data_IF_021700714705
#
_entry.id   IF_021700714705
#
_cell.length_a   1.000
_cell.length_b   1.000
_cell.length_c   1.000
_cell.angle_alpha   90.00
_cell.angle_beta   90.00
_cell.angle_gamma   90.00
#
_symmetry.space_group_name_H-M   'P 1'
#
loop_
_entity.id
_entity.type
_entity.pdbx_description
1 polymer ?
#
# COMPACT_ATOMS: atom_id res chain seq x y z
N UNK A 1 69.91 -17.93 8.23
CA UNK A 1 71.22 -16.77 8.00
C UNK A 1 70.81 -16.48 6.34
N UNK A 2 70.37 -15.74 6.15
CA UNK A 2 70.27 -14.70 5.07
C UNK A 2 69.62 -15.25 3.53
N UNK A 3 68.68 -14.38 3.77
CA UNK A 3 68.50 -13.22 2.61
C UNK A 3 68.61 -13.51 0.69
N UNK A 4 67.81 -13.22 0.43
CA UNK A 4 67.87 -12.47 -0.95
C UNK A 4 66.42 -12.14 -1.66
N UNK A 5 65.43 -11.14 -1.70
CA UNK A 5 64.85 -10.24 -2.31
C UNK A 5 65.40 -9.33 -3.49
N UNK A 6 64.64 -9.48 -4.39
CA UNK A 6 64.81 -8.93 -5.65
C UNK A 6 64.03 -7.51 -5.88
N UNK A 7 65.27 -6.44 -6.62
CA UNK A 7 64.51 -5.26 -7.44
C UNK A 7 63.30 -4.54 -6.91
N UNK A 8 63.24 -3.02 -7.16
CA UNK A 8 64.13 -2.14 -7.77
C UNK A 8 63.45 -0.73 -7.63
N UNK A 9 64.23 0.25 -7.52
CA UNK A 9 63.07 1.42 -7.19
C UNK A 9 63.88 2.73 -8.12
N UNK A 10 63.04 2.95 -8.57
CA UNK A 10 63.93 4.14 -9.51
C UNK A 10 62.72 5.83 -9.78
N UNK A 11 63.06 6.58 -10.05
CA UNK A 11 62.63 7.72 -9.40
C UNK A 11 61.50 8.67 -9.86
N UNK A 12 60.77 9.62 -9.12
CA UNK A 12 59.76 10.85 -9.66
C UNK A 12 60.50 12.16 -10.64
N UNK A 13 59.65 12.94 -10.89
CA UNK A 13 59.38 14.09 -10.38
C UNK A 13 57.84 14.40 -11.15
N UNK A 14 57.31 15.85 -10.57
CA UNK A 14 56.89 16.88 -10.03
C UNK A 14 55.80 17.18 -11.22
N UNK A 15 54.54 17.34 -10.84
CA UNK A 15 53.15 18.42 -10.92
C UNK A 15 53.13 19.14 -11.69
N UNK A 16 51.76 19.56 -12.67
CA UNK A 16 50.91 20.59 -12.41
C UNK A 16 50.89 21.25 -14.00
N UNK A 17 49.54 21.11 -14.55
CA UNK A 17 47.94 21.42 -14.35
C UNK A 17 47.00 21.18 -15.42
N UNK A 18 45.87 20.71 -14.90
CA UNK A 18 45.02 19.99 -15.57
C UNK A 18 43.50 21.02 -15.05
N UNK A 19 43.15 21.75 -16.07
CA UNK A 19 41.51 22.55 -15.26
C UNK A 19 40.11 21.59 -15.48
N UNK A 20 39.48 22.77 -14.81
CA UNK A 20 38.06 22.13 -14.36
C UNK A 20 37.35 20.80 -15.38
N UNK A 21 36.91 20.73 -14.02
CA UNK A 21 35.42 19.21 -13.86
C UNK A 21 34.13 20.01 -14.38
N UNK A 22 33.75 19.71 -15.38
CA UNK A 22 32.07 19.74 -15.50
C UNK A 22 31.53 18.48 -15.10
N UNK A 23 30.64 19.00 -14.16
CA UNK A 23 29.64 18.33 -13.49
C UNK A 23 28.71 17.34 -14.50
N UNK A 24 28.75 16.21 -15.49
CA UNK A 24 28.13 15.66 -15.88
C UNK A 24 27.57 14.70 -14.93
N UNK A 25 26.31 14.90 -14.76
CA UNK A 25 25.12 13.38 -14.65
C UNK A 25 25.28 11.96 -14.55
N UNK A 26 25.64 11.77 -12.93
CA UNK A 26 25.57 10.35 -13.02
C UNK A 26 23.72 9.87 -13.11
N UNK A 27 23.91 9.50 -15.04
CA UNK A 27 23.38 8.28 -15.28
C UNK A 27 23.36 7.20 -14.71
N UNK A 28 22.79 6.92 -13.76
CA UNK A 28 22.44 5.23 -13.19
C UNK A 28 22.40 3.91 -14.10
N UNK A 29 23.23 3.31 -14.06
CA UNK A 29 22.75 1.86 -15.08
C UNK A 29 21.26 1.82 -14.65
N UNK A 30 20.91 1.64 -15.27
CA UNK A 30 19.19 0.79 -14.76
C UNK A 30 20.26 -1.07 -15.64
N UNK A 31 20.66 -1.47 -14.43
CA UNK A 31 20.04 -2.92 -14.47
C UNK A 31 19.02 -3.44 -14.58
N UNK A 32 18.80 -3.92 -15.79
CA UNK A 32 17.44 -5.08 -16.11
C UNK A 32 17.21 -6.10 -15.32
N UNK A 33 16.98 -6.06 -13.97
CA UNK A 33 15.73 -6.88 -13.32
C UNK A 33 14.33 -6.87 -14.08
N UNK A 34 14.63 -7.60 -14.91
CA UNK A 34 13.05 -7.87 -15.24
C UNK A 34 12.29 -7.21 -14.33
N UNK A 35 11.60 -6.38 -15.35
CA UNK A 35 10.58 -5.91 -13.62
C UNK A 35 9.42 -7.14 -13.48
N UNK A 36 9.66 -7.68 -12.40
CA UNK A 36 8.61 -8.88 -11.64
C UNK A 36 6.93 -8.76 -12.23
N UNK A 37 7.00 -8.81 -13.26
CA UNK A 37 4.82 -8.45 -13.28
C UNK A 37 4.57 -8.97 -12.53
N UNK A 38 4.27 -9.01 -11.27
CA UNK A 38 3.46 -8.97 -10.26
C UNK A 38 2.04 -9.25 -10.41
N UNK A 39 1.28 -10.20 -10.85
CA UNK A 39 -0.52 -9.86 -11.21
C UNK A 39 -1.43 -10.36 -10.06
N UNK A 40 -2.16 -9.83 -9.76
CA UNK A 40 -3.03 -10.13 -9.00
C UNK A 40 -4.63 -9.65 -9.19
N UNK A 41 -5.54 -9.90 -8.15
CA UNK A 41 -6.93 -10.03 -8.85
C UNK A 41 -7.39 -9.12 -7.14
N UNK A 42 -8.92 -8.58 -7.19
CA UNK A 42 -9.65 -7.89 -6.64
C UNK A 42 -10.76 -8.50 -6.23
N UNK A 43 -10.76 -9.36 -5.33
CA UNK A 43 -12.24 -10.19 -5.16
C UNK A 43 -13.02 -9.37 -4.49
N UNK A 44 -13.93 -9.22 -4.36
CA UNK A 44 -15.61 -8.22 -3.65
C UNK A 44 -14.88 -9.12 -2.31
N UNK A 45 -15.39 -7.93 -1.04
CA UNK A 45 -15.60 -8.08 0.33
C UNK A 45 -17.00 -9.32 0.46
N UNK A 46 -16.85 -9.92 0.78
CA UNK A 46 -18.51 -9.75 1.39
C UNK A 46 -18.97 -9.46 3.31
N UNK A 47 -19.83 -8.60 2.91
CA UNK A 47 -20.03 -7.99 4.17
C UNK A 47 -21.04 -9.15 4.97
N UNK A 48 -21.81 -9.50 4.25
CA UNK A 48 -22.80 -11.14 4.94
C UNK A 48 -22.02 -12.24 5.37
N UNK A 49 -20.91 -12.45 4.96
CA UNK A 49 -20.46 -13.23 4.99
C UNK A 49 -19.28 -13.85 6.36
N UNK A 50 -19.61 -14.62 7.82
CA UNK A 50 -19.03 -14.36 8.68
C UNK A 50 -17.33 -14.80 8.56
N UNK A 51 -17.33 -15.72 7.17
CA UNK A 51 -15.67 -15.92 7.02
C UNK A 51 -14.86 -14.89 6.60
N UNK A 52 -15.69 -13.85 5.73
CA UNK A 52 -15.18 -13.30 5.47
C UNK A 52 -14.72 -11.77 6.28
N UNK A 53 -15.62 -11.54 7.44
CA UNK A 53 -15.71 -10.51 8.17
C UNK A 53 -13.83 -10.60 9.18
N UNK A 54 -14.48 -12.34 9.86
CA UNK A 54 -13.50 -12.53 10.45
C UNK A 54 -12.31 -12.21 9.77
N UNK A 55 -11.73 -12.87 8.86
CA UNK A 55 -10.53 -12.95 7.55
C UNK A 55 -10.20 -10.97 7.80
N UNK A 56 -11.29 -10.00 7.92
CA UNK A 56 -10.55 -8.84 7.81
C UNK A 56 -10.36 -8.15 9.09
N UNK A 57 -10.96 -8.68 10.27
CA UNK A 57 -10.57 -8.35 11.17
C UNK A 57 -8.90 -9.04 11.92
N UNK A 58 -8.68 -10.25 11.11
CA UNK A 58 -7.57 -10.80 11.52
C UNK A 58 -5.87 -10.08 10.24
N UNK A 59 -6.43 -9.07 8.95
CA UNK A 59 -5.23 -8.69 8.21
C UNK A 59 -6.04 -7.10 8.99
N UNK A 60 -6.89 -6.63 9.35
CA UNK A 60 -6.54 -4.88 10.15
C UNK A 60 -5.91 -5.36 11.89
N UNK A 61 -5.93 -6.69 12.71
CA UNK A 61 -5.00 -6.78 13.49
C UNK A 61 -3.38 -6.90 13.06
N UNK A 62 -3.29 -7.51 11.97
CA UNK A 62 -1.94 -7.60 11.41
C UNK A 62 -1.26 -6.62 10.86
N UNK A 63 -2.35 -5.36 10.47
CA UNK A 63 -2.04 -4.28 9.73
C UNK A 63 -1.87 -3.08 11.31
N UNK A 64 -2.39 -3.53 12.39
CA UNK A 64 -2.33 -2.30 13.34
C UNK A 64 -3.44 -1.43 13.34
N UNK A 65 -4.50 -1.64 12.45
CA UNK A 65 -5.35 -0.27 12.61
C UNK A 65 -6.86 -0.83 12.25
N UNK A 66 -8.08 -0.28 13.74
CA UNK A 66 -9.35 -0.05 13.04
C UNK A 66 -9.84 -1.31 13.16
N UNK A 67 -9.38 -2.29 13.75
CA UNK A 67 -9.77 -4.19 12.92
C UNK A 67 -11.28 -4.09 14.04
N UNK A 68 -11.53 -3.02 14.99
CA UNK A 68 -12.86 -2.89 15.70
C UNK A 68 -14.00 -2.39 14.72
N UNK A 69 -13.53 -1.36 13.81
CA UNK A 69 -14.20 -0.56 12.82
C UNK A 69 -14.56 -2.13 11.93
N UNK A 70 -14.48 -2.82 11.57
CA UNK A 70 -14.46 -4.17 10.66
C UNK A 70 -16.21 -4.34 10.76
N UNK A 71 -16.65 -5.01 11.44
CA UNK A 71 -17.99 -5.17 11.89
C UNK A 71 -19.01 -4.17 12.75
N UNK A 72 -18.20 -3.31 12.99
CA UNK A 72 -19.13 -1.71 13.51
C UNK A 72 -19.40 -1.04 12.95
N UNK A 73 -18.81 -0.82 10.94
CA UNK A 73 -18.91 0.28 10.45
C UNK A 73 -18.66 -0.18 9.54
N UNK A 74 -17.78 -0.63 8.68
CA UNK A 74 -17.59 -1.32 7.59
C UNK A 74 -18.25 -2.04 6.71
N UNK A 75 -18.86 -2.72 7.55
CA UNK A 75 -19.88 -3.81 7.11
C UNK A 75 -21.04 -3.19 6.69
N UNK A 76 -21.73 -2.31 7.20
CA UNK A 76 -22.97 -1.06 7.38
C UNK A 76 -22.23 -0.43 5.98
N UNK A 77 -21.22 0.64 6.26
CA UNK A 77 -20.71 1.19 5.09
C UNK A 77 -21.24 0.65 3.53
N UNK A 78 -20.23 -1.03 3.86
CA UNK A 78 -20.47 -1.40 2.13
C UNK A 78 -21.89 -2.02 1.97
N UNK A 79 -22.66 -2.34 3.09
CA UNK A 79 -24.49 -2.66 2.95
C UNK A 79 -24.78 -1.18 2.30
N UNK A 80 -24.80 -0.29 2.67
CA UNK A 80 -25.34 1.29 2.00
C UNK A 80 -24.75 1.54 0.99
N UNK A 81 -23.26 0.88 0.00
CA UNK A 81 -23.48 1.29 -1.15
C UNK A 81 -22.34 2.85 -0.79
N UNK A 82 -21.91 2.60 0.25
CA UNK A 82 -20.82 4.12 0.55
C UNK A 82 -19.16 3.86 0.13
N UNK A 83 -19.01 2.39 0.32
CA UNK A 83 -17.77 1.87 0.56
C UNK A 83 -17.67 0.42 0.24
N UNK A 84 -16.60 -0.22 -1.28
CA UNK A 84 -16.44 -0.99 -1.88
C UNK A 84 -14.84 -1.53 -0.99
N UNK A 85 -14.75 -2.81 0.16
CA UNK A 85 -13.69 -3.88 0.05
C UNK A 85 -13.55 -4.64 -0.96
N UNK A 86 -12.07 -4.60 -1.43
CA UNK A 86 -11.59 -5.72 -2.44
C UNK A 86 -10.90 -6.37 -1.52
N UNK A 87 -10.27 -7.72 -1.60
CA UNK A 87 -9.71 -8.77 -1.31
C UNK A 87 -7.97 -8.89 -2.42
N UNK A 88 -7.04 -8.56 -2.14
CA UNK A 88 -6.16 -8.72 -2.76
C UNK A 88 -5.62 -10.03 -2.80
N UNK A 89 -5.66 -10.53 -4.24
CA UNK A 89 -5.78 -12.27 -4.03
C UNK A 89 -4.37 -12.21 -5.36
N UNK A 90 -3.43 -13.23 -4.99
CA UNK A 90 -2.38 -13.63 -5.75
C UNK A 90 -2.77 -14.04 -6.97
N UNK A 91 -2.52 -13.72 -8.44
CA UNK A 91 -2.76 -14.54 -9.95
C UNK A 91 -2.36 -15.61 -10.01
N UNK A 92 -2.94 -16.84 -10.33
CA UNK A 92 -2.28 -18.28 -9.92
C UNK A 92 -1.80 -18.45 -11.22
N UNK A 93 -1.46 -17.19 -12.73
CA UNK A 93 -0.74 -16.93 -13.04
C UNK A 93 0.76 -16.46 -13.50
N UNK A 94 0.70 -16.49 -11.72
CA UNK A 94 2.49 -15.76 -11.67
C UNK A 94 2.89 -17.09 -11.30
N UNK A 95 4.32 -16.93 -12.18
CA UNK A 95 5.27 -17.80 -12.05
C UNK A 95 5.88 -18.64 -10.61
N UNK A 96 5.54 -17.06 -9.54
CA UNK A 96 6.01 -17.53 -8.01
C UNK A 96 4.95 -17.78 -6.68
N UNK A 97 3.69 -17.77 -7.11
CA UNK A 97 2.34 -18.23 -6.88
C UNK A 97 2.65 -18.68 -5.45
N UNK A 98 3.24 -20.19 -5.84
CA UNK A 98 3.00 -21.47 -4.60
C UNK A 98 4.13 -20.75 -3.42
N UNK A 99 5.05 -20.10 -4.33
CA UNK A 99 6.44 -19.43 -3.24
C UNK A 99 5.60 -18.28 -2.61
N UNK A 100 4.93 -17.52 -3.16
CA UNK A 100 4.79 -16.47 -2.53
C UNK A 100 3.50 -16.88 -1.66
N UNK A 101 2.89 -17.32 -1.77
CA UNK A 101 1.35 -17.81 -0.71
C UNK A 101 1.98 -18.67 0.44
N UNK A 102 2.94 -19.69 0.22
CA UNK A 102 3.49 -20.48 1.54
C UNK A 102 4.29 -19.41 1.99
N UNK A 103 4.81 -18.27 1.81
CA UNK A 103 5.46 -16.98 2.40
C UNK A 103 4.52 -16.33 3.42
N UNK A 104 3.30 -16.27 2.91
CA UNK A 104 2.20 -15.70 3.19
C UNK A 104 1.96 -16.51 4.72
N UNK A 105 1.47 -17.70 4.22
CA UNK A 105 0.78 -18.99 5.32
C UNK A 105 1.52 -18.99 6.31
N UNK A 106 3.18 -19.23 5.92
CA UNK A 106 4.07 -19.16 6.99
C UNK A 106 4.20 -18.23 7.90
N UNK A 107 3.95 -17.23 7.75
CA UNK A 107 3.80 -15.90 8.66
C UNK A 107 2.28 -15.86 8.97
N UNK A 108 1.29 -15.89 8.90
CA UNK A 108 -0.31 -15.88 9.30
C UNK A 108 -0.82 -17.23 8.91
N UNK A 109 -0.70 -18.24 9.62
CA UNK A 109 -1.06 -19.64 9.80
C UNK A 109 -2.60 -19.40 10.03
N UNK A 110 -3.21 -18.49 10.67
CA UNK A 110 -4.29 -18.18 10.67
C UNK A 110 -5.26 -18.13 9.53
N UNK A 111 -4.32 -17.21 8.21
CA UNK A 111 -5.42 -17.14 6.92
C UNK A 111 -5.36 -17.82 6.22
N UNK A 112 -4.38 -19.47 6.58
CA UNK A 112 -4.24 -20.28 5.60
C UNK A 112 -5.63 -21.02 4.60
N UNK A 113 -6.75 -20.96 5.54
CA UNK A 113 -7.83 -21.13 5.10
C UNK A 113 -8.33 -20.54 3.83
N UNK A 114 -8.88 -21.18 2.23
CA UNK A 114 -9.31 -20.28 1.41
C UNK A 114 -11.11 -20.05 1.80
N UNK A 115 -11.44 -18.51 1.18
CA UNK A 115 -12.22 -17.97 1.52
C UNK A 115 -13.21 -18.18 0.42
N UNK A 116 -14.49 -18.52 0.08
CA UNK A 116 -14.97 -18.29 -1.24
C UNK A 116 -15.56 -17.13 -1.72
N UNK A 117 -16.07 -17.36 -3.01
CA UNK A 117 -16.25 -16.07 -3.84
C UNK A 117 -17.59 -16.14 -3.50
N UNK A 118 -18.07 -15.59 -2.68
CA UNK A 118 -19.83 -15.29 -2.02
C UNK A 118 -20.75 -14.17 -2.21
N UNK A 119 -19.70 -12.97 -2.15
CA UNK A 119 -19.59 -11.67 -2.59
C UNK A 119 -21.12 -11.18 -3.69
N UNK A 120 -22.18 -10.75 -3.23
CA UNK A 120 -23.01 -10.29 -4.15
C UNK A 120 -23.06 -9.27 -5.10
N UNK A 121 -22.28 -8.41 -5.03
CA UNK A 121 -22.27 -6.92 -5.23
C UNK A 121 -20.83 -6.77 -5.35
N UNK A 122 -20.49 -5.63 -6.55
CA UNK A 122 -19.37 -4.90 -6.71
C UNK A 122 -19.83 -3.40 -6.79
N UNK A 123 -18.54 -2.45 -6.44
CA UNK A 123 -18.54 -1.10 -6.86
C UNK A 123 -19.60 -0.18 -5.75
N UNK A 124 -19.23 0.69 -5.53
CA UNK A 124 -20.31 1.94 -5.14
C UNK A 124 -20.94 3.09 -6.00
N UNK A 125 -22.14 2.49 -6.52
CA UNK A 125 -23.02 2.13 -6.22
C UNK A 125 -23.13 0.46 -6.02
N UNK A 126 -23.55 -0.62 -5.41
CA UNK A 126 -23.42 -1.97 -5.55
C UNK A 126 -24.40 -2.20 -6.81
N UNK A 127 -23.50 -2.70 -7.74
CA UNK A 127 -23.56 -3.59 -8.67
C UNK A 127 -23.61 -4.91 -8.74
N UNK A 128 -25.11 -5.50 -8.64
CA UNK A 128 -25.12 -6.68 -8.71
C UNK A 128 -24.57 -7.91 -9.73
N UNK A 129 -23.83 -8.69 -8.70
CA UNK A 129 -23.11 -9.62 -9.62
C UNK A 129 -23.27 -11.06 -9.33
N UNK A 130 -22.89 -11.74 -10.40
CA UNK A 130 -23.14 -13.25 -9.74
C UNK A 130 -21.74 -13.52 -9.13
N UNK A 131 -21.88 -14.40 -7.88
CA UNK A 131 -21.00 -15.02 -6.90
C UNK A 131 -20.28 -16.18 -7.59
N UNK A 132 -19.12 -15.90 -7.88
CA UNK A 132 -18.54 -17.19 -8.69
C UNK A 132 -17.98 -18.65 -7.70
N UNK A 133 -18.67 -18.75 -6.32
CA UNK A 133 -17.95 -19.54 -5.52
C UNK A 133 -16.71 -20.14 -5.76
N UNK A 134 -15.97 -19.79 -6.65
CA UNK A 134 -14.33 -19.94 -6.78
C UNK A 134 -13.43 -19.50 -4.95
N UNK A 135 -12.59 -20.86 -4.91
CA UNK A 135 -11.69 -20.58 -3.71
C UNK A 135 -10.67 -19.36 -3.94
N UNK A 136 -10.24 -18.94 -3.00
CA UNK A 136 -9.25 -17.77 -2.78
C UNK A 136 -8.63 -18.05 -1.68
N UNK A 137 -7.19 -17.47 -1.29
CA UNK A 137 -6.92 -17.10 -0.04
C UNK A 137 -6.21 -15.51 -0.47
N UNK A 138 -6.92 -14.57 0.63
CA UNK A 138 -6.91 -13.20 0.71
C UNK A 138 -5.13 -13.11 1.14
N UNK A 139 -4.74 -12.19 0.14
CA UNK A 139 -3.01 -11.97 1.19
C UNK A 139 -2.79 -10.29 1.12
N UNK A 140 -4.02 -9.68 1.37
CA UNK A 140 -4.21 -8.41 1.64
C UNK A 140 -5.93 -7.83 1.36
N UNK A 141 -6.05 -6.11 1.54
CA UNK A 141 -7.62 -6.03 1.44
C UNK A 141 -7.04 -4.17 0.91
N UNK A 142 -8.08 -3.91 0.03
CA UNK A 142 -8.20 -2.26 -0.53
C UNK A 142 -9.32 -2.09 -0.37
N UNK A 143 -9.95 -0.78 -0.08
CA UNK A 143 -11.05 -0.07 -0.67
C UNK A 143 -11.26 1.72 -1.29
N UNK A 144 -12.22 0.99 -2.21
CA UNK A 144 -13.02 2.40 -2.77
C UNK A 144 -13.95 2.75 -1.82
N UNK A 145 -14.28 4.01 -2.15
CA UNK A 145 -15.17 4.70 -0.98
C UNK A 145 -15.56 6.15 -1.63
N UNK A 146 -16.36 6.27 -1.44
CA UNK A 146 -17.42 7.74 -2.17
C UNK A 146 -17.29 8.80 -1.32
N UNK A 147 -16.78 8.64 -0.16
CA UNK A 147 -16.48 9.96 0.45
C UNK A 147 -15.57 8.98 2.17
N UNK A 148 -15.23 10.27 2.35
CA UNK A 148 -13.97 10.04 3.87
C UNK A 148 -15.24 11.18 4.75
N UNK A 149 -16.32 10.95 5.67
CA UNK A 149 -16.94 11.87 6.34
C UNK A 149 -16.01 12.87 7.29
N UNK A 150 -14.74 12.21 7.94
CA UNK A 150 -14.17 12.49 8.77
C UNK A 150 -13.27 14.03 7.58
N UNK A 151 -13.20 14.11 6.64
CA UNK A 151 -12.40 14.55 5.55
C UNK A 151 -12.88 15.99 5.34
N UNK A 152 -14.32 15.96 5.67
CA UNK A 152 -15.72 16.51 4.72
C UNK A 152 -14.98 18.35 5.31
N UNK A 153 -14.61 18.33 6.66
CA UNK A 153 -14.56 19.75 7.36
C UNK A 153 -13.00 20.48 6.94
N UNK A 154 -12.35 19.58 6.12
CA UNK A 154 -10.94 19.54 5.93
C UNK A 154 -10.48 20.53 5.08
N UNK A 155 -11.42 20.98 4.20
CA UNK A 155 -11.26 21.97 2.66
C UNK A 155 -10.42 21.61 1.98
N UNK A 156 -10.16 20.37 1.40
CA UNK A 156 -9.35 19.65 0.69
C UNK A 156 -9.58 20.11 -1.09
N UNK A 157 -10.17 21.00 -1.15
CA UNK A 157 -10.58 21.64 -2.80
C UNK A 157 -10.89 20.81 -3.66
N UNK A 158 -11.62 19.83 -3.64
CA UNK A 158 -11.86 18.45 -4.05
C UNK A 158 -12.83 18.68 -5.13
N UNK A 159 -12.57 18.21 -6.02
CA UNK A 159 -13.84 18.28 -7.48
C UNK A 159 -15.65 18.10 -6.39
N UNK A 160 -16.49 18.57 -7.06
CA UNK A 160 -17.63 17.87 -6.27
C UNK A 160 -18.55 16.57 -6.44
N UNK A 161 -17.84 15.75 -7.83
CA UNK A 161 -18.33 14.76 -8.29
C UNK A 161 -17.02 13.85 -9.27
N UNK A 162 -17.17 12.92 -8.96
CA UNK A 162 -15.94 12.24 -10.04
C UNK A 162 -14.98 11.88 -8.85
N UNK A 163 -15.10 12.37 -7.65
CA UNK A 163 -14.06 11.99 -6.64
C UNK A 163 -14.22 10.33 -6.23
N UNK A 164 -13.10 9.68 -5.97
CA UNK A 164 -12.80 8.68 -5.24
C UNK A 164 -12.09 8.39 -4.07
N UNK A 165 -12.23 7.67 -2.98
CA UNK A 165 -11.31 7.78 -2.08
C UNK A 165 -10.58 5.89 -1.91
N UNK A 166 -9.52 5.95 -1.87
CA UNK A 166 -8.85 4.63 -1.36
C UNK A 166 -8.53 5.09 -0.43
N UNK A 167 -8.91 4.03 0.45
CA UNK A 167 -8.82 3.77 2.05
C UNK A 167 -8.34 2.27 2.38
N UNK A 168 -8.30 2.31 3.48
CA UNK A 168 -7.53 0.84 4.06
C UNK A 168 -6.90 -0.59 3.26
N UNK A 169 -6.30 0.11 2.47
CA UNK A 169 -5.29 -0.49 2.22
C UNK A 169 -4.24 -1.22 2.76
N UNK A 170 -4.09 -2.51 2.58
CA UNK A 170 -3.27 -3.49 3.24
C UNK A 170 -2.93 -4.37 2.68
N UNK A 171 -1.31 -4.81 2.72
CA UNK A 171 -1.10 -6.08 1.62
C UNK A 171 0.10 -6.84 2.87
N UNK A 172 -0.08 -8.06 2.75
CA UNK A 172 0.50 -8.91 3.85
C UNK A 172 2.03 -8.64 3.74
N UNK A 173 2.76 -8.35 4.82
CA UNK A 173 4.00 -7.92 5.12
C UNK A 173 5.11 -8.48 4.60
N UNK A 174 4.71 -9.91 4.61
CA UNK A 174 5.48 -11.47 4.04
C UNK A 174 5.26 -11.09 2.62
N UNK A 175 4.79 -10.10 2.12
CA UNK A 175 4.75 -10.46 0.47
C UNK A 175 5.06 -8.45 -0.01
N UNK A 176 5.58 -7.47 1.24
CA UNK A 176 5.69 -6.13 0.32
C UNK A 176 7.26 -6.31 0.15
N UNK A 177 7.58 -5.32 -0.85
CA UNK A 177 8.75 -5.10 -1.55
C UNK A 177 8.90 -5.68 -2.95
N UNK A 178 7.67 -6.91 -2.95
CA UNK A 178 7.45 -7.67 -4.28
C UNK A 178 7.09 -7.13 -5.56
N UNK A 179 6.36 -5.73 -5.15
CA UNK A 179 5.13 -5.22 -6.12
C UNK A 179 3.50 -5.84 -6.29
N UNK A 180 3.15 -6.34 -4.83
CA UNK A 180 1.64 -6.70 -5.00
C UNK A 180 0.81 -5.48 -4.60
N UNK A 181 1.67 -4.30 -3.90
CA UNK A 181 0.64 -3.24 -3.65
C UNK A 181 0.53 -2.37 -5.00
N UNK A 182 1.87 -2.46 -6.13
CA UNK A 182 1.53 -1.85 -7.17
C UNK A 182 0.82 -2.46 -7.78
N UNK A 183 0.61 -3.74 -7.97
CA UNK A 183 -0.71 -4.60 -8.40
C UNK A 183 -2.07 -3.93 -7.76
N UNK A 184 -1.82 -3.86 -6.78
CA UNK A 184 -3.39 -4.17 -6.37
C UNK A 184 -4.34 -2.37 -6.47
N UNK A 185 -2.96 -1.42 -6.62
CA UNK A 185 -3.59 -0.50 -6.53
C UNK A 185 -3.81 0.10 -8.43
N UNK A 186 -2.78 -0.70 -9.40
CA UNK A 186 -2.59 -0.40 -10.55
C UNK A 186 -4.40 -1.41 -10.94
N UNK A 187 -4.83 -2.03 -10.28
CA UNK A 187 -6.43 -2.91 -10.46
C UNK A 187 -7.43 -2.29 -9.86
N UNK A 188 -6.96 -1.10 -8.97
CA UNK A 188 -8.67 -0.74 -8.08
C UNK A 188 -8.05 1.12 -8.41
N UNK A 189 -7.24 1.89 -9.21
CA UNK A 189 -7.06 2.40 -10.35
C UNK A 189 -8.18 2.00 -11.54
N UNK A 190 -7.50 1.69 -12.18
CA UNK A 190 -8.39 0.76 -13.06
C UNK A 190 -9.90 0.44 -13.09
N UNK A 191 -10.05 -0.01 -11.89
CA UNK A 191 -11.99 0.06 -11.39
C UNK A 191 -12.28 0.89 -11.44
N UNK A 192 -11.44 1.92 -10.36
CA UNK A 192 -12.03 3.40 -10.12
C UNK A 192 -12.18 4.29 -11.72
N UNK A 193 -11.39 4.15 -12.59
CA UNK A 193 -11.46 5.00 -14.08
C UNK A 193 -13.13 4.85 -14.62
N UNK A 194 -13.62 3.26 -14.60
CA UNK A 194 -14.19 2.35 -15.11
C UNK A 194 -15.68 2.69 -14.81
N UNK A 195 -16.57 2.35 -15.56
CA UNK A 195 -17.93 2.57 -15.43
C UNK A 195 -18.24 1.13 -14.38
N UNK A 196 -18.88 1.26 -13.20
CA UNK A 196 -19.67 2.31 -13.05
C UNK A 196 -19.10 3.29 -12.12
N UNK A 197 -18.09 3.17 -11.83
CA UNK A 197 -17.41 4.49 -10.85
C UNK A 197 -16.96 5.69 -11.61
N UNK A 198 -16.16 5.76 -13.27
CA UNK A 198 -16.03 6.54 -13.71
C UNK A 198 -15.38 7.89 -12.93
N UNK A 199 -14.36 7.62 -11.97
CA UNK A 199 -14.05 8.44 -11.12
C UNK A 199 -12.75 9.25 -12.31
N UNK A 200 -12.78 10.45 -11.88
CA UNK A 200 -11.72 10.96 -12.57
C UNK A 200 -10.33 11.76 -11.54
N UNK A 201 -11.02 11.65 -10.64
CA UNK A 201 -9.78 12.13 -9.21
C UNK A 201 -9.80 10.91 -8.07
N UNK A 202 -9.04 10.21 -7.62
CA UNK A 202 -8.66 9.58 -6.51
C UNK A 202 -7.66 10.40 -5.28
N UNK A 203 -8.59 10.12 -4.21
CA UNK A 203 -8.03 10.76 -2.90
C UNK A 203 -7.71 9.40 -1.94
N UNK A 204 -6.46 9.80 -1.10
CA UNK A 204 -5.91 9.40 0.16
C UNK A 204 -5.48 9.65 0.81
N UNK A 205 -5.32 9.05 2.06
CA UNK A 205 -4.53 9.74 3.04
C UNK A 205 -3.89 8.51 3.94
N UNK A 206 -2.55 9.48 4.22
CA UNK A 206 -1.48 8.50 4.72
C UNK A 206 -0.67 8.93 6.34
N UNK A 207 0.16 8.64 6.58
CA UNK A 207 1.24 9.28 8.13
C UNK A 207 2.15 10.01 7.48
N UNK A 208 2.18 11.02 7.49
CA UNK A 208 3.30 12.16 7.08
C UNK A 208 4.54 11.18 7.04
N UNK A 209 5.38 11.72 5.96
CA UNK A 209 6.75 11.14 5.59
C UNK A 209 7.52 11.13 6.60
N UNK A 210 7.84 12.10 7.58
CA UNK A 210 8.81 12.17 8.81
C UNK A 210 8.23 11.39 10.36
N UNK A 211 7.63 11.61 10.04
CA UNK A 211 6.46 11.30 11.18
C UNK A 211 6.37 9.93 11.00
N UNK A 212 5.95 9.13 10.21
CA UNK A 212 6.25 7.82 9.72
C UNK A 212 7.74 6.81 9.48
N UNK A 213 8.43 7.87 9.26
CA UNK A 213 10.15 7.17 9.42
C UNK A 213 10.28 7.39 11.31
N UNK A 214 9.92 8.01 11.65
CA UNK A 214 10.30 8.20 13.20
C UNK A 214 10.30 7.16 13.59
N UNK A 215 11.36 6.74 14.25
CA UNK A 215 12.29 5.50 15.01
C UNK A 215 10.84 4.97 16.16
N UNK A 216 11.10 6.02 16.69
CA UNK A 216 9.72 5.70 18.21
C UNK A 216 8.74 5.00 17.65
N UNK A 217 8.19 5.68 16.69
CA UNK A 217 6.72 5.68 15.64
C UNK A 217 6.68 4.47 15.48
N UNK A 218 7.64 4.20 14.48
CA UNK A 218 7.85 3.32 13.54
C UNK A 218 8.00 1.72 13.97
N UNK A 219 9.01 1.73 14.75
CA UNK A 219 9.13 0.44 15.77
C UNK A 219 7.76 0.29 16.52
N UNK A 220 7.21 1.20 16.92
CA UNK A 220 5.50 1.10 17.90
C UNK A 220 4.54 0.41 17.21
N UNK A 221 4.45 0.44 15.60
CA UNK A 221 3.10 0.63 15.23
C UNK A 221 3.42 -0.21 13.91
N UNK A 222 5.15 -1.04 13.14
CA UNK A 222 5.29 -1.05 12.48
C UNK A 222 6.19 -2.51 12.68
N UNK A 223 6.98 -2.62 14.10
CA UNK A 223 8.23 -3.10 14.26
C UNK A 223 9.14 -2.87 13.53
N UNK A 224 9.02 -2.25 12.23
CA UNK A 224 10.44 -1.78 12.04
C UNK A 224 10.51 -0.27 10.95
N UNK A 225 11.19 0.44 11.06
CA UNK A 225 11.47 1.85 10.68
C UNK A 225 11.79 1.03 8.99
N UNK A 226 10.73 1.52 7.70
CA UNK A 226 10.75 1.40 6.42
C UNK A 226 11.68 2.30 6.11
N UNK A 227 12.62 1.51 4.77
CA UNK A 227 13.19 2.13 3.97
C UNK A 227 12.42 3.51 3.41
N UNK A 228 11.42 3.52 3.20
CA UNK A 228 10.49 4.62 2.50
C UNK A 228 8.83 4.93 3.03
N UNK A 229 8.34 6.13 2.60
CA UNK A 229 7.18 6.39 3.50
C UNK A 229 6.07 5.77 2.59
N UNK A 230 4.76 5.56 2.90
CA UNK A 230 4.05 5.54 2.20
C UNK A 230 3.87 6.66 0.94
N UNK A 231 4.00 8.28 1.88
CA UNK A 231 3.44 9.14 1.09
C UNK A 231 4.69 9.13 0.05
N UNK A 232 6.17 8.99 0.31
CA UNK A 232 6.89 9.15 -0.76
C UNK A 232 6.52 7.72 -1.96
N UNK A 233 5.80 6.24 -1.55
CA UNK A 233 5.92 6.00 -2.51
C UNK A 233 4.19 5.99 -3.16
N UNK A 234 3.26 6.79 -2.81
CA UNK A 234 2.49 6.86 -3.42
C UNK A 234 2.86 8.18 -4.43
N UNK A 235 3.96 9.17 -3.68
CA UNK A 235 4.20 9.71 -5.19
C UNK A 235 5.32 9.82 -5.66
N UNK A 236 5.48 8.72 -6.04
CA UNK A 236 6.20 7.78 -6.87
C UNK A 236 5.07 6.49 -7.97
N UNK A 237 4.03 6.64 -7.49
CA UNK A 237 2.56 6.71 -8.68
C UNK A 237 2.34 7.99 -8.86
N UNK A 238 2.40 8.95 -9.11
CA UNK A 238 2.09 9.95 -9.52
C UNK A 238 0.56 10.85 -8.26
N UNK A 239 0.91 10.34 -7.31
CA UNK A 239 -0.10 11.46 -6.27
C UNK A 239 0.56 12.53 -5.78
N UNK A 240 -0.07 13.63 -5.59
CA UNK A 240 0.52 14.85 -4.86
C UNK A 240 -0.56 15.32 -4.22
N UNK A 241 0.52 15.60 -3.00
CA UNK A 241 -0.13 16.24 -1.60
C UNK A 241 -1.09 17.65 -2.06
N UNK A 242 -2.03 16.90 -1.11
CA UNK A 242 -2.96 17.88 -0.76
C UNK A 242 -3.20 19.04 -0.06
N UNK A 243 -2.83 18.31 0.80
CA UNK A 243 -2.88 19.18 2.66
C UNK A 243 -2.29 18.22 3.83
N UNK A 244 -1.47 18.87 4.71
CA UNK A 244 -0.92 18.12 6.00
C UNK A 244 -1.76 18.53 7.31
N UNK A 245 -2.56 17.58 8.26
CA UNK A 245 -3.27 17.68 8.92
C UNK A 245 -2.79 16.99 10.45
N UNK A 246 -2.41 17.68 11.80
CA UNK A 246 -2.13 16.76 12.86
C UNK A 246 -3.26 16.26 13.29
N UNK A 247 -3.20 15.25 14.07
CA UNK A 247 -4.36 14.58 15.14
C UNK A 247 -5.03 13.93 13.92
N UNK A 248 -4.84 14.31 12.71
CA UNK A 248 -6.34 12.94 12.02
C UNK A 248 -6.84 12.25 12.43
N UNK A 249 -5.89 11.56 12.32
CA UNK A 249 -6.75 9.89 13.11
C UNK A 249 -6.48 9.14 14.45
N UNK A 250 -6.79 10.91 15.20
CA UNK A 250 -7.09 11.07 16.75
C UNK A 250 -6.05 10.00 17.41
N UNK A 251 -6.52 9.50 18.31
CA UNK A 251 -6.30 8.99 19.83
C UNK A 251 -6.20 6.97 19.83
N UNK A 252 -5.27 6.76 18.80
CA UNK A 252 -4.85 5.72 18.07
C UNK A 252 -4.05 4.92 19.11
N UNK A 253 -3.94 3.92 20.49
CA UNK A 253 -2.91 3.29 21.02
C UNK A 253 -2.44 2.45 19.87
N UNK A 254 -0.77 2.97 20.36
CA UNK A 254 0.11 1.39 19.62
C UNK A 254 -0.10 0.11 20.39
N UNK A 255 0.31 -1.30 20.38
CA UNK A 255 0.33 -2.45 21.18
C UNK A 255 0.78 -1.97 22.33
N UNK A 256 1.70 -0.94 22.86
CA UNK A 256 1.80 -0.51 24.17
C UNK A 256 0.91 0.29 24.95
N UNK A 257 -0.24 0.33 24.22
CA UNK A 257 -1.01 1.41 24.77
C UNK A 257 -0.38 3.04 25.07
N UNK A 258 0.40 3.38 24.12
CA UNK A 258 1.30 4.51 24.00
C UNK A 258 0.00 5.88 22.83
N UNK A 259 0.04 6.26 23.43
CA UNK A 259 -0.82 7.45 22.31
C UNK A 259 -0.01 8.41 21.72
N UNK A 260 -0.24 8.49 20.01
CA UNK A 260 0.32 9.70 19.17
C UNK A 260 -0.71 10.75 18.44
N UNK A 261 -0.62 11.22 19.40
CA UNK A 261 -2.23 12.50 19.28
C UNK A 261 -1.67 13.54 18.44
N UNK A 262 0.19 14.04 17.73
CA UNK A 262 0.72 14.65 16.79
C UNK A 262 1.09 14.04 16.05
N UNK A 263 0.87 13.09 15.37
CA UNK A 263 1.26 11.96 13.91
C UNK A 263 0.48 12.86 12.94
N UNK A 264 0.69 13.66 12.10
CA UNK A 264 0.87 14.44 11.14
C UNK A 264 -0.09 13.31 10.37
N UNK A 265 -0.89 13.85 9.25
CA UNK A 265 -1.62 13.08 8.06
C UNK A 265 -1.47 13.65 6.95
N UNK A 266 -0.54 13.21 5.69
CA UNK A 266 -1.03 13.75 4.64
C UNK A 266 -1.93 12.94 3.73
N UNK A 267 -2.77 14.45 3.16
CA UNK A 267 -4.13 13.93 2.25
C UNK A 267 -3.35 14.12 0.72
N UNK A 268 -3.39 12.98 -0.07
CA UNK A 268 -3.15 13.21 -1.62
C UNK A 268 -3.73 12.97 -2.44
N UNK A 269 -3.85 13.54 -3.66
CA UNK A 269 -4.37 12.95 -4.68
C UNK A 269 -3.83 12.59 -6.11
N UNK A 270 -4.75 11.98 -7.09
CA UNK A 270 -4.11 11.70 -8.13
C UNK A 270 -5.34 11.93 -9.43
N UNK A 271 -5.19 12.79 -10.40
CA UNK A 271 -6.05 12.80 -11.74
C UNK A 271 -5.72 11.74 -12.74
N UNK A 272 -6.95 10.75 -12.53
CA UNK A 272 -7.00 9.70 -13.84
C UNK A 272 -7.06 9.80 -15.08
N UNK A 273 -7.18 10.99 -15.60
CA UNK A 273 -7.24 11.55 -16.78
C UNK A 273 -8.48 11.05 -16.95
N UNK A 274 -9.02 12.10 -18.46
CA UNK A 274 -10.94 12.12 -19.12
C UNK A 274 -10.56 11.10 -20.09
#
# INVERSE_FOLDING_TARGET
>A
MRRTSSSLQGPCPLVQMVPTRQVTSCAWPMNGATAVNMKCHLMPWDPESDEHVERLIQQRIACGWNAERVASEWKDEQLAGQKSIFWIVLSPDDPDFDTRLSRHIAKYPSEKLPLKDTGQSTFVPRTAREPKLASFVPVGHISLAKDDPAARDLDLDLPSAGVMWIKAMYVSDALQNGGLGRAAMDAAEGMASRPPLNARVLVLDTVQKDDQLREDYALAMYGRVAKMSNEEWYARRGYRVLKVVPGYYGDVPDRYGRHWMEIRTTFMCRDLGS
#
